data_IF_328341230814
#
_entry.id   IF_328341230814
#
_cell.length_a   1.000
_cell.length_b   1.000
_cell.length_c   1.000
_cell.angle_alpha   90.00
_cell.angle_beta   90.00
_cell.angle_gamma   90.00
#
_symmetry.space_group_name_H-M   'P 1'
#
loop_
_entity.id
_entity.type
_entity.pdbx_description
1 polymer ?
#
# COMPACT_ATOMS: atom_id res chain seq x y z
N UNK A 1 0.95 32.22 -2.66
CA UNK A 1 1.73 32.51 -3.16
C UNK A 1 1.83 30.98 -3.23
N UNK A 2 2.62 30.84 -4.68
CA UNK A 2 2.34 29.39 -5.54
C UNK A 2 3.63 28.91 -5.37
N UNK A 3 4.11 28.06 -4.21
CA UNK A 3 5.27 27.20 -4.09
C UNK A 3 5.36 25.77 -5.11
N UNK A 4 4.85 26.39 -6.20
CA UNK A 4 5.49 24.93 -7.30
C UNK A 4 6.72 24.31 -6.54
N UNK A 5 6.33 23.26 -6.98
CA UNK A 5 7.40 21.88 -6.38
C UNK A 5 8.88 21.95 -7.30
N UNK A 6 10.13 22.37 -6.80
CA UNK A 6 11.25 21.71 -7.26
C UNK A 6 11.28 20.22 -7.50
N UNK A 7 10.53 19.64 -7.12
CA UNK A 7 10.07 17.91 -7.25
C UNK A 7 9.57 17.58 -8.74
N UNK A 8 8.68 18.14 -9.28
CA UNK A 8 8.25 18.38 -10.70
C UNK A 8 9.38 18.15 -11.95
N UNK A 9 10.66 18.03 -11.46
CA UNK A 9 11.73 17.91 -12.48
C UNK A 9 12.55 16.72 -12.44
N UNK A 10 12.60 15.49 -11.45
CA UNK A 10 13.14 14.67 -11.38
C UNK A 10 12.62 13.74 -11.92
N UNK A 11 12.12 12.86 -12.76
CA UNK A 11 11.83 11.43 -12.88
C UNK A 11 12.10 10.64 -11.87
N UNK A 12 11.90 9.90 -10.61
CA UNK A 12 12.66 9.39 -9.94
C UNK A 12 12.70 7.43 -10.71
N UNK A 13 12.09 7.51 -11.45
CA UNK A 13 11.98 5.87 -11.97
C UNK A 13 13.23 5.20 -12.84
N UNK A 14 14.67 6.27 -13.53
CA UNK A 14 15.38 5.71 -14.30
C UNK A 14 16.71 5.58 -13.16
N UNK A 15 16.47 6.39 -11.91
CA UNK A 15 16.89 6.68 -10.64
C UNK A 15 16.83 5.59 -9.92
N UNK A 16 15.93 4.98 -9.25
CA UNK A 16 15.84 3.50 -8.78
C UNK A 16 16.18 2.49 -9.79
N UNK A 17 15.61 2.03 -11.32
CA UNK A 17 16.12 1.38 -12.52
C UNK A 17 17.98 1.29 -12.53
N UNK A 18 18.99 2.57 -12.25
CA UNK A 18 19.78 2.69 -11.97
C UNK A 18 20.49 1.97 -10.89
N UNK A 19 19.60 1.97 -9.13
CA UNK A 19 19.94 1.56 -8.39
C UNK A 19 19.92 -0.08 -8.09
N UNK A 20 18.70 -0.40 -8.78
CA UNK A 20 18.70 -1.80 -8.87
C UNK A 20 19.39 -2.51 -9.55
N UNK A 21 20.25 -2.06 -11.03
CA UNK A 21 21.05 -2.42 -11.81
C UNK A 21 22.35 -2.40 -10.66
N UNK A 22 23.10 -1.44 -10.45
CA UNK A 22 23.92 -1.25 -9.35
C UNK A 22 24.24 -2.84 -8.36
N UNK A 23 23.03 -3.04 -7.68
CA UNK A 23 22.93 -3.86 -6.36
C UNK A 23 23.20 -5.11 -7.11
N UNK A 24 22.29 -5.16 -8.19
CA UNK A 24 22.35 -6.78 -9.14
C UNK A 24 24.19 -6.73 -9.26
N UNK A 25 24.41 -6.06 -9.75
CA UNK A 25 26.07 -6.26 -10.39
C UNK A 25 27.07 -6.18 -9.14
N UNK A 26 26.72 -5.45 -7.93
CA UNK A 26 27.67 -5.40 -7.11
C UNK A 26 27.20 -7.11 -5.77
N UNK A 27 26.09 -7.35 -6.66
CA UNK A 27 26.06 -8.93 -5.58
C UNK A 27 26.15 -9.80 -6.12
N UNK A 28 26.65 -10.01 -7.61
CA UNK A 28 27.15 -10.89 -8.41
C UNK A 28 28.59 -10.81 -7.83
N UNK A 29 29.98 -9.97 -7.54
CA UNK A 29 31.06 -10.17 -7.42
C UNK A 29 31.30 -10.65 -5.83
N UNK A 30 30.74 -11.43 -4.99
CA UNK A 30 30.86 -11.18 -3.76
C UNK A 30 31.82 -12.67 -3.46
N UNK A 31 32.98 -12.59 -3.48
CA UNK A 31 34.32 -13.49 -3.07
C UNK A 31 34.18 -12.58 -0.99
N UNK A 32 33.49 -12.90 -0.35
CA UNK A 32 33.67 -13.16 1.19
C UNK A 32 33.75 -11.33 1.77
N UNK A 33 32.20 -10.80 2.16
CA UNK A 33 31.80 -9.50 2.85
C UNK A 33 31.31 -9.64 4.21
N UNK A 34 32.17 -8.77 4.84
CA UNK A 34 33.08 -8.51 5.99
C UNK A 34 31.38 -8.11 6.79
N UNK A 35 31.05 -8.36 7.92
CA UNK A 35 29.91 -8.05 8.72
C UNK A 35 29.50 -6.54 9.03
N UNK A 36 30.44 -5.42 9.03
CA UNK A 36 30.09 -4.14 8.81
C UNK A 36 29.63 -3.82 7.26
N UNK A 37 29.86 -4.25 6.85
CA UNK A 37 29.53 -4.18 4.53
C UNK A 37 28.01 -4.32 4.98
N UNK A 38 27.72 -5.80 5.53
CA UNK A 38 26.33 -6.55 5.26
C UNK A 38 25.45 -5.32 5.92
N UNK A 39 25.86 -4.61 6.84
CA UNK A 39 24.46 -3.90 8.01
C UNK A 39 24.60 -2.21 6.75
N UNK A 40 25.43 -2.11 6.09
CA UNK A 40 25.51 -1.34 5.02
C UNK A 40 24.72 -1.58 3.69
N UNK A 41 24.85 -2.73 3.23
CA UNK A 41 24.33 -3.27 2.33
C UNK A 41 22.65 -3.77 2.03
N UNK A 42 22.47 -4.31 3.57
CA UNK A 42 20.70 -3.97 4.10
C UNK A 42 20.14 -3.00 3.88
N UNK A 43 20.88 -2.00 4.40
CA UNK A 43 20.23 -0.81 4.44
C UNK A 43 19.97 -0.17 2.92
N UNK A 44 20.88 -0.65 2.03
CA UNK A 44 20.88 -0.28 0.59
C UNK A 44 19.49 -1.01 -0.03
N UNK A 45 19.64 -2.48 -0.58
CA UNK A 45 18.85 -3.21 -0.68
C UNK A 45 17.20 -2.41 0.38
N UNK A 46 17.17 -2.44 0.97
CA UNK A 46 15.75 -2.30 1.96
C UNK A 46 15.78 -0.74 1.25
N UNK A 47 16.11 0.49 0.68
CA UNK A 47 16.34 1.44 0.33
C UNK A 47 15.59 1.78 -0.64
N UNK A 48 16.33 0.69 -1.71
CA UNK A 48 15.58 0.43 -3.15
C UNK A 48 14.44 0.10 -3.31
N UNK A 49 14.39 -1.42 -2.35
CA UNK A 49 13.12 -1.82 -2.62
C UNK A 49 12.14 -0.89 -1.88
N UNK A 50 12.14 -0.08 -1.08
CA UNK A 50 11.38 0.84 -0.43
C UNK A 50 11.25 1.99 -1.96
N UNK A 51 11.85 2.31 -2.24
CA UNK A 51 11.97 3.08 -3.42
C UNK A 51 10.82 2.69 -4.58
N UNK A 52 11.42 1.27 -5.15
CA UNK A 52 10.74 1.42 -6.33
C UNK A 52 9.61 0.63 -5.58
N UNK A 53 8.97 0.46 -4.55
CA UNK A 53 7.46 -0.08 -4.47
C UNK A 53 6.68 1.46 -4.26
N UNK A 54 7.41 2.30 -3.34
CA UNK A 54 6.63 3.77 -3.19
C UNK A 54 6.29 4.13 -5.09
N UNK A 55 7.00 3.54 -5.96
CA UNK A 55 6.89 4.12 -7.40
C UNK A 55 5.54 3.07 -7.88
N UNK A 56 6.01 2.05 -7.35
CA UNK A 56 4.83 0.83 -8.17
C UNK A 56 3.51 1.10 -7.27
N UNK A 57 2.95 1.31 -6.14
CA UNK A 57 1.77 1.71 -5.49
C UNK A 57 1.29 3.26 -6.00
N UNK A 58 1.90 3.63 -6.16
CA UNK A 58 1.66 5.43 -6.24
C UNK A 58 0.32 5.69 -7.04
N UNK A 59 -0.07 4.90 -8.02
CA UNK A 59 -1.36 4.48 -8.64
C UNK A 59 -1.63 3.30 -8.85
N UNK A 60 -2.11 2.55 -7.73
CA UNK A 60 -2.48 1.33 -7.91
C UNK A 60 -3.78 0.84 -9.09
N UNK A 61 -4.37 1.23 -9.09
CA UNK A 61 -5.36 1.09 -10.33
C UNK A 61 -5.03 1.74 -11.87
N UNK A 62 -3.99 2.22 -12.27
CA UNK A 62 -3.23 2.61 -13.07
C UNK A 62 -1.76 2.41 -12.72
N UNK A 63 -1.02 1.61 -12.60
CA UNK A 63 0.43 1.64 -12.16
C UNK A 63 1.58 1.79 -13.75
N UNK A 64 2.50 2.69 -13.28
CA UNK A 64 2.91 3.30 -14.01
C UNK A 64 4.57 3.13 -14.59
N UNK A 65 5.21 2.53 -13.03
CA UNK A 65 6.17 1.55 -13.05
C UNK A 65 5.79 0.58 -12.20
N UNK A 66 7.29 -0.59 -12.55
CA UNK A 66 7.02 -1.96 -11.70
C UNK A 66 8.65 -2.27 -11.48
N UNK A 67 8.68 -2.91 -10.34
CA UNK A 67 9.66 -3.31 -9.84
C UNK A 67 9.56 -4.57 -10.40
N UNK A 68 11.07 -5.11 -10.55
CA UNK A 68 11.33 -6.52 -11.53
C UNK A 68 11.34 -7.56 -10.12
N UNK A 69 10.68 -8.32 -10.74
CA UNK A 69 10.38 -9.46 -9.40
C UNK A 69 11.47 -10.38 -9.70
N UNK A 70 12.23 -10.48 -10.85
CA UNK A 70 13.36 -11.64 -10.14
C UNK A 70 14.51 -10.58 -9.36
N UNK A 71 14.77 -9.11 -9.05
CA UNK A 71 15.05 -8.07 -8.53
C UNK A 71 14.60 -8.12 -7.06
N UNK A 72 13.35 -8.16 -6.33
CA UNK A 72 12.29 -8.34 -5.54
C UNK A 72 13.02 -10.28 -4.67
N UNK A 73 13.33 -11.04 -5.72
CA UNK A 73 13.54 -12.29 -5.28
C UNK A 73 14.62 -12.09 -4.35
N UNK A 74 15.85 -11.89 -5.57
CA UNK A 74 17.00 -11.76 -5.03
C UNK A 74 17.27 -10.71 -4.12
N UNK A 75 16.33 -9.99 -3.28
CA UNK A 75 16.53 -8.97 -2.16
C UNK A 75 16.22 -9.62 -1.20
N UNK A 76 15.41 -10.19 -1.42
CA UNK A 76 14.51 -11.06 -0.14
C UNK A 76 15.18 -11.68 0.74
N UNK A 77 16.04 -13.12 -0.54
CA UNK A 77 17.20 -14.27 -0.46
C UNK A 77 18.39 -13.46 0.49
N UNK A 78 18.74 -12.12 0.00
CA UNK A 78 19.85 -11.45 0.72
C UNK A 78 19.18 -11.13 2.25
N UNK A 79 18.21 -10.28 2.05
CA UNK A 79 17.77 -10.23 3.77
C UNK A 79 17.80 -11.18 4.46
N UNK A 80 17.23 -11.90 3.98
CA UNK A 80 17.10 -13.57 4.91
C UNK A 80 18.40 -14.18 5.24
N UNK A 81 19.19 -14.03 4.08
CA UNK A 81 20.71 -14.64 4.65
C UNK A 81 21.38 -13.29 5.60
N UNK A 82 20.90 -12.18 5.93
CA UNK A 82 21.74 -11.37 6.72
C UNK A 82 21.03 -11.95 8.16
N UNK A 83 19.68 -11.75 7.85
CA UNK A 83 18.84 -12.26 9.09
C UNK A 83 19.40 -13.64 9.87
N UNK A 84 19.79 -14.21 8.97
CA UNK A 84 20.24 -16.28 9.63
C UNK A 84 21.79 -15.44 10.11
N UNK A 85 22.34 -14.73 9.06
CA UNK A 85 24.08 -14.58 9.94
C UNK A 85 24.11 -14.01 11.11
N UNK A 86 23.20 -12.82 11.85
CA UNK A 86 23.16 -12.07 12.74
C UNK A 86 21.67 -12.28 13.51
N UNK A 87 21.24 -13.47 14.30
CA UNK A 87 19.80 -13.79 14.37
C UNK A 87 19.67 -12.65 15.82
N UNK A 88 20.71 -12.02 16.56
CA UNK A 88 20.71 -11.05 17.74
C UNK A 88 20.13 -9.83 16.96
N UNK A 89 20.07 -9.57 15.49
CA UNK A 89 20.14 -8.38 14.88
C UNK A 89 19.17 -8.28 14.12
N UNK A 90 18.27 -9.10 13.75
CA UNK A 90 17.17 -9.81 12.87
C UNK A 90 15.75 -8.74 13.78
N UNK A 91 16.11 -7.20 13.73
CA UNK A 91 14.91 -6.33 13.75
C UNK A 91 14.42 -6.32 12.81
N UNK A 92 13.42 -5.53 13.18
CA UNK A 92 12.50 -5.63 11.71
C UNK A 92 13.14 -4.27 11.05
N UNK A 93 12.51 -4.77 10.00
CA UNK A 93 13.25 -3.80 9.07
C UNK A 93 13.57 -2.12 9.24
N UNK A 94 14.55 -1.49 9.12
CA UNK A 94 14.28 -0.16 9.78
C UNK A 94 14.00 1.16 8.89
N UNK A 95 13.50 0.53 7.45
CA UNK A 95 13.03 1.13 6.27
C UNK A 95 12.03 0.81 5.49
N UNK A 96 11.67 -0.43 5.42
CA UNK A 96 10.56 -0.91 5.12
C UNK A 96 8.86 -0.82 6.08
N UNK A 97 9.42 -1.66 7.67
CA UNK A 97 8.30 -1.16 8.38
C UNK A 97 7.32 -2.15 8.32
N UNK A 98 7.10 -3.38 7.23
CA UNK A 98 6.55 -3.95 7.65
C UNK A 98 6.86 -5.34 6.64
N UNK A 99 6.56 -6.35 6.71
CA UNK A 99 7.10 -7.67 6.37
C UNK A 99 7.45 -8.12 4.27
N UNK A 100 8.49 -7.58 4.01
CA UNK A 100 9.00 -7.98 2.31
C UNK A 100 7.55 -8.55 1.63
N UNK A 101 7.33 -9.86 2.39
CA UNK A 101 6.07 -10.51 2.01
C UNK A 101 4.97 -10.09 1.61
N UNK A 102 4.64 -8.76 2.30
CA UNK A 102 3.33 -8.60 2.30
C UNK A 102 3.35 -7.24 0.72
N UNK A 103 4.61 -6.68 1.03
CA UNK A 103 5.27 -5.89 -0.37
C UNK A 103 5.08 -6.93 -0.91
N UNK A 104 5.27 -7.67 -1.16
CA UNK A 104 5.51 -8.44 -2.73
C UNK A 104 3.92 -8.35 -2.69
N UNK A 105 2.65 -9.33 -2.06
CA UNK A 105 2.06 -9.28 -2.24
C UNK A 105 0.73 -8.17 -2.86
N UNK A 106 0.96 -6.93 -2.11
CA UNK A 106 0.41 -5.54 -2.81
C UNK A 106 1.13 -5.74 -4.22
N UNK A 107 2.14 -5.89 -4.85
CA UNK A 107 2.54 -5.97 -6.13
C UNK A 107 2.12 -6.86 -6.86
N UNK A 108 1.81 -7.86 -6.73
CA UNK A 108 1.27 -8.87 -7.40
C UNK A 108 -0.36 -8.46 -7.04
N UNK A 109 -0.75 -8.20 -6.44
CA UNK A 109 -2.33 -7.77 -6.57
C UNK A 109 -2.55 -6.55 -7.66
N UNK A 110 -1.61 -5.69 -7.33
CA UNK A 110 -1.23 -4.01 -8.62
C UNK A 110 -1.28 -4.62 -10.38
N UNK A 111 -0.43 -5.78 -9.90
CA UNK A 111 0.27 -6.35 -11.19
C UNK A 111 -0.94 -7.20 -11.78
N UNK A 112 -2.31 -7.71 -11.26
CA UNK A 112 -3.32 -7.94 -11.87
C UNK A 112 -3.39 -7.65 -13.60
N UNK A 113 -3.56 -6.81 -13.08
CA UNK A 113 -4.14 -6.02 -14.74
C UNK A 113 -3.23 -6.57 -16.21
N UNK A 114 -2.33 -7.25 -15.29
CA UNK A 114 -1.86 -7.76 -16.86
C UNK A 114 -1.41 -9.62 -16.89
N UNK A 115 -2.86 -9.92 -15.82
CA UNK A 115 -2.91 -11.63 -16.06
C UNK A 115 -3.74 -11.86 -17.36
N UNK A 116 -3.34 -12.45 -18.22
CA UNK A 116 -4.19 -12.71 -19.19
C UNK A 116 -5.70 -13.50 -18.88
N UNK A 117 -6.73 -12.84 -19.01
CA UNK A 117 -7.83 -13.15 -18.91
C UNK A 117 -8.41 -14.57 -18.73
N UNK A 118 -7.56 -15.72 -19.70
CA UNK A 118 -7.66 -17.41 -19.39
C UNK A 118 -7.41 -17.65 -17.67
N UNK A 119 -6.04 -16.62 -17.04
CA UNK A 119 -5.70 -16.92 -16.15
C UNK A 119 -6.31 -16.34 -14.54
N UNK A 120 -7.43 -15.47 -14.86
CA UNK A 120 -6.98 -14.28 -13.78
C UNK A 120 -8.04 -15.24 -13.11
N UNK A 121 -9.12 -15.65 -12.84
CA UNK A 121 -9.88 -16.29 -11.55
C UNK A 121 -8.79 -17.07 -11.03
N UNK A 122 -7.86 -18.28 -11.20
CA UNK A 122 -6.94 -19.02 -10.62
C UNK A 122 -6.04 -17.56 -9.84
N UNK A 123 -5.57 -17.17 -10.32
CA UNK A 123 -4.48 -15.52 -9.85
C UNK A 123 -4.75 -14.85 -8.76
N UNK A 124 -6.43 -14.25 -9.10
CA UNK A 124 -6.87 -13.62 -8.00
C UNK A 124 -7.58 -14.36 -6.41
N UNK A 125 -7.79 -15.96 -6.89
CA UNK A 125 -8.02 -16.72 -6.07
C UNK A 125 -7.00 -17.47 -5.02
N UNK A 126 -5.67 -17.38 -5.74
CA UNK A 126 -4.23 -17.65 -5.17
C UNK A 126 -3.43 -16.25 -4.54
N UNK A 127 -4.02 -14.93 -4.81
CA UNK A 127 -3.97 -13.71 -4.27
C UNK A 127 -4.90 -14.10 -2.87
N UNK A 128 -6.25 -14.41 -3.13
CA UNK A 128 -7.21 -14.36 -1.60
C UNK A 128 -6.17 -15.52 -0.62
N UNK A 129 -6.18 -16.27 -0.82
CA UNK A 129 -5.74 -17.52 -0.49
C UNK A 129 -4.64 -16.82 0.68
N UNK A 130 -3.43 -16.43 -0.19
CA UNK A 130 -2.31 -15.62 0.32
C UNK A 130 -2.70 -14.61 1.76
N UNK A 131 -3.67 -13.81 1.17
CA UNK A 131 -4.10 -12.63 2.04
C UNK A 131 -4.60 -12.77 3.20
N UNK A 132 -5.72 -14.14 3.11
CA UNK A 132 -6.04 -14.91 4.25
C UNK A 132 -5.35 -15.33 5.71
N UNK A 133 -4.02 -15.30 5.15
CA UNK A 133 -3.03 -15.70 6.68
C UNK A 133 -2.69 -14.04 7.15
N UNK A 134 -2.26 -13.14 6.46
CA UNK A 134 -2.58 -11.83 7.00
C UNK A 134 -3.54 -11.71 7.67
N UNK A 135 -4.93 -11.52 6.95
CA UNK A 135 -6.24 -11.05 7.93
C UNK A 135 -5.96 -12.21 9.06
N UNK A 136 -5.96 -13.16 9.44
CA UNK A 136 -5.82 -13.92 10.41
C UNK A 136 -5.42 -13.31 11.43
N UNK A 137 -3.95 -12.88 11.32
CA UNK A 137 -3.55 -11.89 12.42
C UNK A 137 -3.75 -10.94 12.74
N UNK A 138 -4.96 -10.30 12.48
CA UNK A 138 -6.13 -9.22 12.22
C UNK A 138 -6.35 -9.52 13.67
N UNK A 139 -7.12 -10.70 13.85
CA UNK A 139 -8.23 -11.21 14.94
C UNK A 139 -7.66 -11.68 15.79
N UNK A 140 -6.22 -12.58 15.41
CA UNK A 140 -5.64 -12.83 16.80
C UNK A 140 -5.20 -12.14 17.84
N UNK A 141 -4.56 -11.10 17.43
CA UNK A 141 -4.31 -10.34 18.12
C UNK A 141 -5.03 -9.31 19.03
N UNK A 142 -6.28 -9.49 18.90
CA UNK A 142 -7.55 -9.17 20.04
C UNK A 142 -7.72 -9.96 21.24
N UNK A 143 -7.11 -11.22 21.08
CA UNK A 143 -6.68 -12.05 22.39
C UNK A 143 -5.67 -12.32 23.22
N UNK A 144 -4.72 -11.29 22.35
CA UNK A 144 -2.70 -11.39 22.93
C UNK A 144 -3.38 -9.80 23.94
N UNK A 145 -3.24 -10.56 25.36
CA UNK A 145 -2.97 -9.13 26.33
C UNK A 145 -1.99 -8.59 26.34
N UNK A 146 -0.96 -9.08 25.43
CA UNK A 146 0.76 -8.36 26.04
C UNK A 146 1.75 -8.45 24.80
N UNK A 147 1.30 -7.58 23.73
CA UNK A 147 1.92 -6.97 22.42
C UNK A 147 2.58 -5.11 22.38
N UNK A 148 3.63 -4.81 22.48
CA UNK A 148 3.83 -3.73 22.64
C UNK A 148 2.90 -2.72 21.52
N UNK A 149 1.66 -1.96 22.17
CA UNK A 149 0.88 -1.18 21.37
C UNK A 149 1.69 -0.27 19.94
N UNK A 150 2.92 -0.05 19.86
CA UNK A 150 3.24 1.09 18.85
C UNK A 150 3.50 0.50 17.62
N UNK A 151 3.34 -0.27 17.07
CA UNK A 151 3.55 -0.78 15.22
C UNK A 151 2.53 -1.67 14.82
N UNK A 152 2.14 -2.27 16.01
CA UNK A 152 0.80 -3.57 15.54
C UNK A 152 -0.35 -2.41 14.77
N UNK A 153 -1.02 -1.39 14.95
CA UNK A 153 -2.17 -0.53 14.47
C UNK A 153 -1.51 -0.42 13.15
N UNK A 154 -0.12 0.52 12.82
CA UNK A 154 0.27 0.48 11.64
C UNK A 154 -0.19 -0.91 10.43
N UNK A 155 1.03 -1.81 11.25
CA UNK A 155 0.37 -3.33 10.23
C UNK A 155 -0.56 -3.62 9.85
N UNK A 156 -1.52 -3.57 10.81
CA UNK A 156 -3.24 -3.35 10.75
C UNK A 156 -3.83 -2.69 9.22
N UNK A 157 -3.54 -1.16 9.70
CA UNK A 157 -3.69 -0.67 8.41
C UNK A 157 -3.49 -0.83 7.43
N UNK A 158 -2.30 -1.49 7.22
CA UNK A 158 -1.47 -1.99 5.66
C UNK A 158 -2.44 -3.44 5.18
N UNK A 159 -2.26 -4.31 6.26
CA UNK A 159 -3.43 -5.35 5.49
C UNK A 159 -4.76 -4.92 5.52
N UNK A 160 -5.27 -4.28 6.41
CA UNK A 160 -7.10 -3.79 5.93
C UNK A 160 -6.70 -3.29 4.54
N UNK A 161 -5.47 -2.01 3.78
CA UNK A 161 -5.92 -1.73 2.74
C UNK A 161 -5.46 -2.26 2.26
N UNK A 162 -4.20 -3.31 2.01
CA UNK A 162 -4.05 -4.62 1.27
C UNK A 162 -5.17 -5.64 1.20
N UNK A 163 -6.41 -6.10 1.95
CA UNK A 163 -7.67 -6.97 1.36
C UNK A 163 -8.76 -5.65 1.07
N UNK A 164 -8.93 -4.44 1.36
CA UNK A 164 -9.45 -3.67 0.47
C UNK A 164 -9.20 -3.12 -0.79
N UNK A 165 -7.68 -3.52 -1.18
CA UNK A 165 -7.33 -3.75 -2.49
C UNK A 165 -7.03 -4.24 -3.35
N UNK A 166 -7.30 -5.46 -2.68
CA UNK A 166 -7.32 -6.75 -3.39
C UNK A 166 -9.44 -7.01 -4.21
N UNK A 167 -9.83 -6.71 -3.66
CA UNK A 167 -11.42 -6.52 -3.52
C UNK A 167 -11.81 -5.71 -4.66
N UNK A 168 -11.33 -3.78 -4.68
CA UNK A 168 -11.29 -3.25 -5.06
C UNK A 168 -10.68 -3.57 -6.96
N UNK A 169 -9.58 -4.38 -6.76
CA UNK A 169 -8.99 -4.53 -8.21
C UNK A 169 -10.31 -5.70 -8.69
N UNK A 170 -10.11 -6.44 -7.67
CA UNK A 170 -11.57 -7.69 -8.25
C UNK A 170 -12.53 -7.15 -8.98
N UNK A 171 -12.95 -6.49 -8.23
CA UNK A 171 -14.50 -5.98 -8.46
C UNK A 171 -14.41 -5.18 -9.98
N UNK A 172 -12.80 -4.73 -9.76
CA UNK A 172 -12.46 -3.66 -11.61
C UNK A 172 -12.67 -4.34 -12.67
N UNK A 173 -11.66 -5.23 -12.17
CA UNK A 173 -11.45 -6.42 -12.71
C UNK A 173 -12.32 -7.68 -14.10
N UNK A 174 -13.59 -7.82 -12.95
CA UNK A 174 -14.76 -8.68 -13.19
C UNK A 174 -15.59 -7.78 -13.80
N UNK A 175 -15.56 -6.52 -13.45
CA UNK A 175 -17.14 -5.54 -14.23
C UNK A 175 -16.43 -5.16 -15.65
N UNK A 176 -17.63 -5.43 -16.27
CA UNK A 176 -17.93 -5.26 -17.67
C UNK A 176 -17.20 -3.67 -18.65
N UNK A 177 -17.89 -2.90 -17.39
CA UNK A 177 -17.47 -1.34 -17.60
C UNK A 177 -16.25 -1.49 -17.71
N UNK A 178 -15.57 -0.33 -18.51
CA UNK A 178 -14.05 -0.12 -18.34
C UNK A 178 -14.12 1.53 -17.39
N UNK A 179 -15.12 1.97 -16.49
CA UNK A 179 -14.21 2.84 -15.61
C UNK A 179 -13.59 2.55 -14.49
N UNK A 180 -12.28 3.45 -14.65
CA UNK A 180 -10.91 3.17 -13.85
C UNK A 180 -11.47 3.55 -11.98
N UNK A 181 -12.72 4.07 -11.52
CA UNK A 181 -13.02 3.73 -9.96
C UNK A 181 -13.98 2.63 -10.73
N UNK A 182 -13.40 1.64 -9.38
CA UNK A 182 -14.64 0.37 -8.65
C UNK A 182 -15.90 0.66 -8.96
N UNK A 183 -16.64 0.02 -9.79
CA UNK A 183 -18.30 -0.12 -9.77
C UNK A 183 -18.41 -0.66 -8.20
N UNK A 184 -19.35 0.28 -7.70
CA UNK A 184 -19.83 -0.64 -6.58
C UNK A 184 -20.76 -1.58 -6.56
N UNK A 185 -20.17 -3.02 -6.64
CA UNK A 185 -20.99 -4.22 -6.73
C UNK A 185 -22.39 -4.50 -5.73
N UNK A 186 -23.12 -5.09 -6.43
CA UNK A 186 -24.39 -5.43 -5.50
C UNK A 186 -24.27 -6.74 -4.70
N UNK A 187 -24.93 -5.61 -3.46
CA UNK A 187 -26.00 -5.87 -2.34
C UNK A 187 -25.01 -6.70 -0.95
N UNK A 188 -25.33 -6.32 0.32
CA UNK A 188 -26.69 -6.14 0.69
C UNK A 188 -26.96 -4.97 2.19
N UNK A 189 -28.04 -4.81 2.41
CA UNK A 189 -28.64 -4.40 3.32
C UNK A 189 -29.04 -2.41 3.01
N UNK A 190 -28.07 -2.21 2.26
CA UNK A 190 -28.63 -0.81 1.84
C UNK A 190 -28.27 -0.60 0.16
N UNK A 191 -28.14 -1.55 -0.22
CA UNK A 191 -27.39 -1.31 -1.76
C UNK A 191 -25.63 -0.58 -2.41
N UNK A 192 -24.76 -1.50 -1.07
CA UNK A 192 -23.74 -1.13 -1.13
C UNK A 192 -22.76 -2.20 -0.74
N UNK A 193 -21.94 -2.45 -1.36
CA UNK A 193 -20.93 -3.64 -0.83
C UNK A 193 -20.90 -3.93 0.50
N UNK A 194 -20.65 -4.63 1.52
CA UNK A 194 -20.39 -4.67 2.85
C UNK A 194 -18.61 -4.95 2.51
N UNK A 195 -18.03 -3.66 3.56
CA UNK A 195 -16.67 -4.09 3.43
C UNK A 195 -16.00 -3.89 4.63
N UNK A 196 -16.03 -4.61 5.62
CA UNK A 196 -15.60 -5.20 6.65
C UNK A 196 -14.13 -4.53 6.96
N UNK A 197 -13.31 -4.20 6.04
CA UNK A 197 -12.17 -3.33 6.08
C UNK A 197 -12.31 -1.99 6.33
N UNK A 198 -13.52 -1.38 5.98
CA UNK A 198 -13.51 0.03 6.09
C UNK A 198 -14.10 0.15 7.89
N UNK A 199 -14.72 -0.29 7.74
CA UNK A 199 -15.22 -0.21 9.46
C UNK A 199 -13.95 -0.70 10.50
N UNK A 200 -13.17 -1.33 10.40
CA UNK A 200 -12.32 -1.78 10.98
C UNK A 200 -11.27 -0.48 10.71
N UNK A 201 -10.69 -0.21 9.63
CA UNK A 201 -10.00 0.92 9.21
C UNK A 201 -10.66 2.24 10.30
N UNK A 202 -11.99 2.75 9.58
CA UNK A 202 -12.48 4.14 10.60
C UNK A 202 -12.18 3.72 11.87
N UNK A 203 -12.23 3.00 12.67
CA UNK A 203 -12.17 2.65 13.69
C UNK A 203 -10.41 3.19 14.62
N UNK A 204 -9.85 2.59 13.47
CA UNK A 204 -8.03 3.00 13.75
C UNK A 204 -8.37 4.60 13.79
N UNK A 205 -8.74 4.61 12.42
CA UNK A 205 -8.70 6.16 11.93
C UNK A 205 -9.04 7.00 13.48
N UNK A 206 -10.30 6.62 14.11
CA UNK A 206 -10.72 7.39 14.81
C UNK A 206 -10.18 7.95 16.81
N UNK A 207 -8.87 6.97 16.41
CA UNK A 207 -7.75 6.68 17.55
C UNK A 207 -6.88 8.01 17.70
N UNK A 208 -7.02 9.31 18.35
CA UNK A 208 -6.54 10.03 18.27
C UNK A 208 -4.48 9.74 18.87
N UNK A 209 -4.42 9.12 19.76
CA UNK A 209 -3.22 8.62 20.12
C UNK A 209 -2.20 8.04 19.20
N UNK A 210 -2.87 7.34 18.55
CA UNK A 210 -2.44 6.61 17.21
C UNK A 210 -1.87 7.48 15.91
N UNK A 211 -2.68 8.38 15.93
CA UNK A 211 -2.65 9.04 14.71
C UNK A 211 -1.08 10.01 14.64
N UNK A 212 -0.17 10.00 15.94
CA UNK A 212 0.85 10.58 16.11
C UNK A 212 1.86 9.17 15.70
N UNK A 213 1.74 8.08 15.71
CA UNK A 213 2.91 6.83 15.57
C UNK A 213 2.60 6.77 14.05
N UNK A 214 1.66 6.61 13.21
CA UNK A 214 1.86 6.08 11.87
C UNK A 214 1.93 7.31 10.89
N UNK A 215 1.28 8.45 11.31
CA UNK A 215 1.47 9.87 10.23
C UNK A 215 3.42 10.23 10.43
N UNK A 216 4.04 9.50 10.92
CA UNK A 216 5.54 9.79 11.06
C UNK A 216 5.90 8.84 10.15
N UNK A 217 5.35 7.91 9.32
CA UNK A 217 5.77 6.86 8.61
C UNK A 217 5.70 7.18 7.16
N UNK A 218 6.62 7.20 6.36
CA UNK A 218 6.36 7.52 4.59
C UNK A 218 5.43 6.73 3.94
N UNK A 219 5.58 5.61 4.34
CA UNK A 219 4.09 4.42 4.08
C UNK A 219 2.61 4.64 4.59
N UNK A 220 2.50 5.53 5.68
CA UNK A 220 1.39 5.96 6.07
C UNK A 220 0.43 6.13 5.57
N UNK A 221 0.82 6.90 4.20
CA UNK A 221 -0.39 7.32 3.86
C UNK A 221 -1.08 6.39 2.40
N UNK A 222 0.10 5.53 2.04
CA UNK A 222 -0.52 4.45 1.43
C UNK A 222 -2.28 3.51 2.06
N UNK A 223 -2.47 3.57 2.74
CA UNK A 223 -3.42 2.91 3.29
C UNK A 223 -4.58 4.15 3.34
N UNK A 224 -4.84 5.48 3.22
CA UNK A 224 -5.69 6.40 3.35
C UNK A 224 -5.37 6.92 2.17
N UNK A 225 -5.03 6.18 1.02
CA UNK A 225 -5.14 6.29 -0.40
C UNK A 225 -6.23 5.31 -0.88
N UNK A 226 -6.01 4.02 -0.08
CA UNK A 226 -6.76 2.74 -0.76
C UNK A 226 -8.66 3.12 0.05
N UNK A 227 -8.01 3.40 1.55
CA UNK A 227 -9.32 3.75 2.10
C UNK A 227 -10.30 4.86 1.00
N UNK A 228 -9.80 5.72 0.84
CA UNK A 228 -10.23 6.88 -0.06
C UNK A 228 -11.13 6.33 -1.21
N UNK A 229 -10.52 5.61 -1.86
CA UNK A 229 -11.01 4.64 -2.95
C UNK A 229 -12.10 3.68 -2.51
N UNK A 230 -12.25 3.57 -1.61
CA UNK A 230 -13.44 2.54 -0.86
C UNK A 230 -14.00 3.56 -0.15
N UNK A 231 -14.24 4.34 0.04
CA UNK A 231 -14.99 4.87 1.40
C UNK A 231 -16.35 5.18 0.26
N UNK A 232 -17.42 4.34 1.28
CA UNK A 232 -18.96 4.60 0.83
C UNK A 232 -19.97 5.55 1.27
N UNK A 233 -19.16 6.86 2.14
CA UNK A 233 -19.84 7.97 2.28
C UNK A 233 -19.08 9.15 2.59
N UNK A 234 -19.27 10.16 2.48
CA UNK A 234 -18.95 11.35 2.04
C UNK A 234 -18.33 11.89 3.23
N UNK A 235 -18.96 11.11 4.61
CA UNK A 235 -17.98 11.65 6.12
C UNK A 235 -16.88 10.29 5.83
N UNK A 236 -16.82 9.37 5.56
CA UNK A 236 -15.52 8.37 5.49
C UNK A 236 -14.93 8.67 5.08
N UNK A 237 -14.77 9.62 3.23
CA UNK A 237 -13.40 10.20 2.49
C UNK A 237 -13.33 11.52 3.61
N UNK A 238 -14.15 12.08 3.85
CA UNK A 238 -13.29 12.87 4.97
C UNK A 238 -13.07 12.85 6.00
N UNK A 239 -13.34 12.47 6.67
CA UNK A 239 -12.28 11.64 8.09
C UNK A 239 -11.12 10.70 7.49
N UNK A 240 -10.83 10.12 6.05
CA UNK A 240 -9.51 10.00 5.33
C UNK A 240 -8.92 10.82 5.30
N UNK A 241 -9.49 12.23 4.43
CA UNK A 241 -8.76 13.32 4.13
C UNK A 241 -8.68 14.77 4.98
N UNK A 242 -9.10 14.70 6.38
CA UNK A 242 -8.61 14.93 7.76
C UNK A 242 -7.42 14.67 8.50
N UNK A 243 -7.46 13.02 8.28
CA UNK A 243 -6.11 12.44 8.98
C UNK A 243 -5.05 12.77 7.69
N UNK A 244 -4.93 12.62 6.26
CA UNK A 244 -4.10 13.19 5.36
C UNK A 244 -3.68 14.43 5.59
N UNK A 245 -4.67 15.24 5.89
CA UNK A 245 -4.45 17.08 6.61
C UNK A 245 -3.64 17.11 7.66
N UNK A 246 -4.08 16.11 8.36
CA UNK A 246 -2.83 16.40 9.88
C UNK A 246 -1.21 15.91 9.46
N UNK A 247 -1.64 14.53 8.73
CA UNK A 247 -0.31 13.98 8.20
C UNK A 247 0.68 14.80 7.55
N UNK A 248 0.06 16.20 6.39
CA UNK A 248 0.85 16.71 5.89
C UNK A 248 1.65 18.15 6.23
N UNK A 249 0.81 18.82 7.68
CA UNK A 249 1.47 19.36 8.06
C UNK A 249 2.35 18.86 9.12
N UNK A 250 2.48 17.89 9.70
CA UNK A 250 3.62 17.10 9.88
C UNK A 250 4.89 16.69 9.70
N UNK A 251 4.83 16.45 8.09
CA UNK A 251 6.07 15.46 7.62
C UNK A 251 6.34 16.64 6.03
N UNK A 252 5.18 17.36 5.83
CA UNK A 252 5.47 18.37 4.69
C UNK A 252 5.75 17.67 3.24
N UNK A 253 5.43 16.20 3.17
CA UNK A 253 5.65 15.41 2.07
C UNK A 253 4.80 15.77 1.03
N UNK A 254 5.46 15.74 0.00
CA UNK A 254 4.50 16.06 -1.14
C UNK A 254 3.83 15.08 -1.83
N UNK A 255 3.94 13.32 -1.25
CA UNK A 255 2.89 12.51 -1.56
C UNK A 255 1.96 12.63 -0.94
N UNK A 256 1.68 12.89 0.62
CA UNK A 256 0.56 13.18 1.20
C UNK A 256 -0.60 14.56 0.10
N UNK A 257 0.23 15.00 -0.43
CA UNK A 257 -0.78 16.55 -1.25
C UNK A 257 -0.99 15.83 -2.40
N UNK A 258 -0.86 14.82 -2.78
CA UNK A 258 -1.07 14.46 -4.10
C UNK A 258 -1.91 13.26 -3.84
N UNK A 259 -2.21 12.62 -2.73
CA UNK A 259 -3.06 11.75 -2.49
C UNK A 259 -4.01 12.52 -2.33
N UNK A 260 -4.44 13.51 -1.32
CA UNK A 260 -5.20 14.65 -0.78
C UNK A 260 -6.23 15.03 -2.41
N UNK A 261 -5.21 15.14 -3.41
CA UNK A 261 -5.64 15.74 -4.45
C UNK A 261 -6.54 14.74 -5.57
N UNK A 262 -5.86 13.21 -5.42
CA UNK A 262 -6.66 12.40 -5.99
C UNK A 262 -7.65 12.10 -5.30
N UNK A 263 -8.03 12.41 -4.04
CA UNK A 263 -9.50 11.73 -3.11
C UNK A 263 -10.01 13.33 -3.49
N UNK A 264 -9.68 14.58 -3.97
CA UNK A 264 -10.33 15.18 -4.19
C UNK A 264 -11.59 15.27 -5.74
N UNK A 265 -11.06 14.82 -6.24
CA UNK A 265 -11.09 14.32 -7.69
C UNK A 265 -12.13 12.93 -8.09
N UNK A 266 -11.78 11.91 -7.13
CA UNK A 266 -12.87 10.99 -6.63
C UNK A 266 -13.94 11.09 -6.12
N UNK A 267 -13.70 12.12 -4.68
CA UNK A 267 -15.28 12.96 -4.02
C UNK A 267 -16.21 13.55 -5.14
N UNK A 268 -15.67 13.98 -6.34
CA UNK A 268 -16.18 15.04 -7.14
C UNK A 268 -16.86 13.84 -8.08
N UNK A 269 -16.24 13.07 -8.22
CA UNK A 269 -17.05 11.94 -9.36
C UNK A 269 -18.15 10.95 -8.75
N UNK A 270 -17.60 10.63 -7.04
CA UNK A 270 -18.62 10.08 -6.23
C UNK A 270 -19.94 10.48 -6.29
N UNK A 271 -19.63 12.38 -5.91
CA UNK A 271 -20.47 13.12 -5.70
C UNK A 271 -21.34 13.31 -6.86
N UNK A 272 -21.22 13.72 -8.46
CA UNK A 272 -21.96 13.29 -9.79
C UNK A 272 -22.35 12.08 -10.23
N UNK A 273 -22.30 10.84 -9.70
CA UNK A 273 -22.78 9.93 -9.81
C UNK A 273 -23.69 9.58 -8.94
N UNK A 274 -24.09 10.17 -7.86
CA UNK A 274 -25.34 9.92 -6.62
C UNK A 274 -25.98 10.91 -7.25
N UNK A 275 -25.82 12.07 -7.40
CA UNK A 275 -27.07 13.30 -8.27
C UNK A 275 -27.36 12.81 -9.06
N UNK A 276 -26.77 12.12 -10.56
CA UNK A 276 -27.58 11.69 -11.64
C UNK A 276 -28.06 10.21 -11.15
N UNK A 277 -28.04 9.28 -10.55
CA UNK A 277 -28.56 8.64 -9.78
C UNK A 277 -30.07 8.94 -8.92
N UNK A 278 -30.17 10.23 -7.96
CA UNK A 278 -31.31 10.83 -8.00
C UNK A 278 -32.08 11.32 -8.80
N UNK A 279 -31.36 11.83 -9.84
CA UNK A 279 -32.64 12.10 -10.93
C UNK A 279 -33.17 10.69 -11.90
N UNK A 280 -32.53 9.90 -12.20
CA UNK A 280 -33.34 9.23 -12.93
C UNK A 280 -34.57 8.27 -11.99
N UNK A 281 -34.35 8.62 -10.55
CA UNK A 281 -35.81 7.78 -9.58
C UNK A 281 -36.29 9.02 -8.84
N UNK A 282 -36.46 10.09 -9.53
CA UNK A 282 -37.24 11.20 -9.15
C UNK A 282 -38.20 11.58 -9.84
#
# INVERSE_FOLDING_TARGET
>A
MPKYGLDAMSNPKPHVVGAVKLLSLRNQDNSSLRPFTQSYDRINVESVLYQGFLLSIRRPFRPDFRLDSEFITHAEDLLQSYDNANPSHANPSIVLGVPTSLYRLILRIIDSYNVPRGNLSDHLEGLKAELQYWEQLLFDDENSQNVQHGDSRFNDLMIIATSLLLDLITETLTSIDDTICPAPSAGDRDGKPWRWQLDLAMNILQCPEEHQKWSGCYLGAWPLLILGYGARSLEEITLVKDVLKRMQQRIGYGEVQRIRDELDEITTYKGSKVWVRQEILG
#
